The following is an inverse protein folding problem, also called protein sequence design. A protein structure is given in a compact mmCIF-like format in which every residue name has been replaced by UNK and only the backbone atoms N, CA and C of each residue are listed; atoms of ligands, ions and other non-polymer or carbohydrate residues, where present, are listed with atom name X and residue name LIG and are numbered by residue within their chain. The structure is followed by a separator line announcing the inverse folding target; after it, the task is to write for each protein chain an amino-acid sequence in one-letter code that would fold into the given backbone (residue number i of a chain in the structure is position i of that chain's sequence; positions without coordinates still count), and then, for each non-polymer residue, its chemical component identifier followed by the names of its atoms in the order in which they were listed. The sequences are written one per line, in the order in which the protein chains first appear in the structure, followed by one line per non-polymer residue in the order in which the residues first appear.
data_IF_729899816021
#
_entry.id   IF_729899816021
#
_cell.length_a   1.000
_cell.length_b   1.000
_cell.length_c   1.000
_cell.angle_alpha   90.00
_cell.angle_beta   90.00
_cell.angle_gamma   90.00
#
_symmetry.space_group_name_H-M   'P 1'
#
loop_
_entity.id
_entity.type
_entity.pdbx_description
1 polymer ?
#
# COMPACT_ATOMS: atom_id res chain seq x y z
N UNK A 1 1.12 2.25 -14.47
CA UNK A 1 -0.87 1.25 -14.29
C UNK A 1 -1.14 1.30 -13.42
N UNK A 2 -2.88 1.67 -13.60
CA UNK A 2 -3.60 1.59 -12.56
C UNK A 2 -3.94 0.13 -11.95
N UNK A 3 -4.31 -0.18 -11.19
CA UNK A 3 -5.07 -1.35 -10.10
C UNK A 3 -6.38 -1.18 -10.20
N UNK A 4 -7.42 -2.28 -10.18
CA UNK A 4 -8.66 -3.00 -9.69
C UNK A 4 -8.69 -3.64 -8.31
N UNK A 5 -9.19 -2.80 -7.20
CA UNK A 5 -9.15 -3.79 -5.95
C UNK A 5 -10.56 -3.97 -6.05
N UNK A 6 -11.38 -4.87 -4.67
CA UNK A 6 -12.71 -5.00 -4.70
C UNK A 6 -12.29 -4.68 -2.98
N UNK A 7 -13.64 -3.82 -2.58
CA UNK A 7 -13.84 -3.70 -0.91
C UNK A 7 -14.48 -5.14 -0.82
N UNK A 8 -15.02 -4.90 0.82
CA UNK A 8 -15.73 -6.26 1.21
C UNK A 8 -17.07 -6.19 0.91
N UNK A 9 -17.65 -4.47 0.54
CA UNK A 9 -18.87 -4.19 -0.01
C UNK A 9 -19.27 -4.32 -1.64
N UNK A 10 -18.50 -5.05 -2.27
CA UNK A 10 -18.34 -5.14 -3.81
C UNK A 10 -18.00 -3.78 -4.60
N UNK A 11 -17.78 -2.80 -4.06
CA UNK A 11 -17.21 -1.44 -4.63
C UNK A 11 -15.44 -1.61 -5.40
N UNK A 12 -15.67 -1.11 -6.36
CA UNK A 12 -14.05 -1.36 -6.95
C UNK A 12 -13.85 0.01 -7.28
N UNK A 13 -12.32 -0.16 -6.40
CA UNK A 13 -11.65 0.94 -6.27
C UNK A 13 -10.74 0.53 -7.54
N UNK A 14 -10.00 1.65 -7.35
CA UNK A 14 -9.55 2.08 -8.91
C UNK A 14 -7.58 2.85 -8.04
N UNK A 15 -6.59 1.74 -8.31
CA UNK A 15 -5.26 2.12 -7.36
C UNK A 15 -4.69 2.66 -8.49
N UNK A 16 -3.88 3.79 -8.05
CA UNK A 16 -2.73 4.62 -8.80
C UNK A 16 -2.23 5.36 -8.19
N UNK A 17 -0.46 5.41 -8.23
CA UNK A 17 0.42 6.33 -7.54
C UNK A 17 0.68 7.27 -8.67
N UNK A 18 1.21 8.66 -8.38
CA UNK A 18 1.90 9.42 -9.79
C UNK A 18 2.74 9.95 -9.62
N UNK A 19 3.55 9.62 -11.08
CA UNK A 19 5.24 9.63 -10.60
C UNK A 19 5.50 9.81 -12.66
N UNK A 20 6.80 10.03 -12.83
CA UNK A 20 7.33 9.47 -13.86
C UNK A 20 9.02 9.56 -13.46
N UNK A 21 9.74 8.65 -14.42
CA UNK A 21 11.24 8.66 -14.18
C UNK A 21 11.48 8.05 -15.80
N UNK A 22 11.61 8.89 -16.48
CA UNK A 22 11.85 8.41 -17.78
C UNK A 22 13.03 9.54 -18.57
N UNK A 23 12.86 10.49 -17.98
CA UNK A 23 13.87 11.31 -18.41
C UNK A 23 14.87 12.09 -17.59
N UNK A 24 15.69 12.64 -18.37
CA UNK A 24 17.05 13.11 -17.18
C UNK A 24 16.52 14.01 -16.07
N UNK A 25 15.45 14.85 -16.33
CA UNK A 25 14.73 15.77 -15.83
C UNK A 25 14.19 15.55 -14.40
N UNK A 26 14.00 14.19 -14.57
CA UNK A 26 13.00 13.15 -14.13
C UNK A 26 13.99 12.79 -12.66
N UNK A 27 15.62 13.04 -12.48
CA UNK A 27 16.34 12.64 -11.39
C UNK A 27 16.45 13.47 -10.63
N UNK A 28 15.83 14.53 -10.30
CA UNK A 28 15.72 15.74 -9.29
C UNK A 28 14.90 15.63 -8.77
N UNK A 29 14.96 16.13 -7.46
CA UNK A 29 13.75 16.21 -6.49
C UNK A 29 13.24 17.24 -6.61
N UNK A 30 13.60 18.24 -6.90
CA UNK A 30 12.62 19.32 -7.73
C UNK A 30 11.40 18.79 -8.48
N UNK A 31 10.86 18.15 -7.87
CA UNK A 31 9.33 17.97 -8.71
C UNK A 31 7.91 18.33 -8.07
N UNK A 32 6.82 19.06 -8.35
CA UNK A 32 5.76 19.00 -7.52
C UNK A 32 5.04 17.49 -6.51
N UNK A 33 4.93 17.76 -5.60
CA UNK A 33 4.33 16.08 -4.71
C UNK A 33 3.69 15.48 -5.48
N UNK A 34 3.81 14.19 -5.41
CA UNK A 34 3.25 13.54 -6.15
C UNK A 34 2.49 12.46 -4.84
N UNK A 35 1.26 11.61 -5.53
CA UNK A 35 0.47 11.07 -4.33
C UNK A 35 0.01 9.76 -4.41
N UNK A 36 -0.55 9.22 -3.87
CA UNK A 36 -1.43 7.66 -4.10
C UNK A 36 -2.77 8.18 -4.08
N UNK A 37 -3.41 7.24 -4.87
CA UNK A 37 -5.34 7.51 -4.68
C UNK A 37 -6.06 6.24 -4.64
N UNK A 38 -6.52 5.81 -4.38
CA UNK A 38 -8.06 5.41 -4.34
C UNK A 38 -8.95 5.84 -4.74
N UNK A 39 -9.91 5.46 -5.87
CA UNK A 39 -10.84 6.32 -6.30
C UNK A 39 -11.78 4.85 -7.30
N UNK A 40 -13.33 5.22 -6.25
CA UNK A 40 -14.34 4.55 -5.91
C UNK A 40 -14.88 4.71 -7.52
N UNK A 41 -14.95 3.49 -8.32
CA UNK A 41 -15.56 3.22 -9.46
C UNK A 41 -16.81 3.29 -9.34
N UNK A 42 -17.81 3.86 -9.59
CA UNK A 42 -19.06 4.12 -9.16
C UNK A 42 -20.19 3.95 -10.71
N UNK A 43 -19.04 3.90 -11.94
CA UNK A 43 -19.51 3.97 -13.24
C UNK A 43 -20.58 5.18 -13.51
N UNK A 44 -20.59 5.62 -14.68
CA UNK A 44 -21.40 7.24 -15.50
C UNK A 44 -22.00 7.50 -14.83
N UNK A 45 -22.97 6.32 -14.58
CA UNK A 45 -24.52 7.13 -13.95
C UNK A 45 -24.88 7.94 -12.44
N UNK A 46 -23.43 7.68 -11.75
CA UNK A 46 -23.41 7.53 -10.65
C UNK A 46 -23.16 9.42 -10.39
N UNK A 47 -23.88 9.44 -9.51
CA UNK A 47 -23.77 11.84 -9.15
C UNK A 47 -22.49 11.93 -9.08
N UNK A 48 -21.97 13.06 -9.68
CA UNK A 48 -20.83 12.95 -9.26
C UNK A 48 -19.22 12.54 -10.49
N UNK A 49 -19.52 11.79 -11.10
CA UNK A 49 -18.88 10.55 -12.18
C UNK A 49 -18.63 11.52 -12.84
N UNK A 50 -17.41 11.54 -13.79
CA UNK A 50 -16.28 11.35 -13.07
C UNK A 50 -15.87 11.97 -11.93
N UNK A 51 -14.77 11.55 -11.35
CA UNK A 51 -14.13 11.68 -9.91
C UNK A 51 -13.13 12.87 -11.04
N UNK A 52 -12.95 14.54 -10.25
CA UNK A 52 -12.34 15.53 -10.60
C UNK A 52 -11.65 16.07 -9.52
N UNK A 53 -10.65 16.38 -9.25
CA UNK A 53 -9.65 16.65 -8.44
C UNK A 53 -10.05 16.17 -6.95
N UNK A 54 -9.63 16.98 -5.82
CA UNK A 54 -9.22 16.11 -4.45
C UNK A 54 -10.27 16.32 -3.49
N UNK A 55 -11.13 17.62 -3.90
CA UNK A 55 -11.90 17.73 -2.98
C UNK A 55 -12.98 16.82 -2.15
N UNK A 56 -12.94 15.80 -2.82
CA UNK A 56 -14.08 14.74 -2.95
C UNK A 56 -13.51 13.63 -2.59
N UNK A 57 -12.24 13.80 -2.24
CA UNK A 57 -11.80 12.48 -1.78
C UNK A 57 -11.08 12.70 0.10
N UNK A 58 -11.02 11.58 0.15
CA UNK A 58 -10.66 11.59 1.99
C UNK A 58 -8.77 11.87 1.53
N UNK A 59 -8.72 13.09 2.19
CA UNK A 59 -7.05 12.80 2.80
C UNK A 59 -6.35 12.21 3.37
N UNK A 60 -5.74 11.30 3.65
CA UNK A 60 -4.83 10.42 4.61
C UNK A 60 -3.50 11.34 4.80
N UNK A 61 -2.45 11.22 5.93
CA UNK A 61 -1.64 12.04 6.22
C UNK A 61 -0.23 10.84 6.38
N UNK A 62 0.48 10.61 5.28
CA UNK A 62 1.56 10.13 5.41
C UNK A 62 2.82 11.03 6.50
N UNK A 63 2.88 10.46 7.66
CA UNK A 63 3.85 11.11 8.66
C UNK A 63 5.41 9.93 8.58
N UNK A 64 6.23 10.18 9.66
CA UNK A 64 7.49 9.87 9.86
C UNK A 64 6.76 8.95 11.26
N UNK A 65 7.04 7.25 11.28
CA UNK A 65 7.35 6.94 12.41
C UNK A 65 8.73 5.77 12.94
N UNK A 66 9.91 6.47 13.79
CA UNK A 66 10.59 5.63 14.00
C UNK A 66 11.85 6.02 12.71
N UNK A 67 12.42 4.74 11.94
CA UNK A 67 12.54 4.97 10.86
C UNK A 67 11.94 4.69 9.94
N UNK A 68 10.76 3.89 10.15
CA UNK A 68 9.69 4.17 8.88
C UNK A 68 8.88 4.87 8.79
N UNK A 69 7.44 4.90 8.17
CA UNK A 69 6.23 5.41 8.12
C UNK A 69 5.05 5.45 8.53
N UNK A 70 4.06 6.45 8.86
CA UNK A 70 2.99 5.88 9.77
C UNK A 70 1.49 6.48 8.73
N UNK A 71 0.69 5.94 8.38
CA UNK A 71 -0.61 6.81 8.46
C UNK A 71 -1.86 7.11 8.90
N UNK A 72 -2.75 8.14 9.05
CA UNK A 72 -3.39 8.34 9.80
C UNK A 72 -5.09 7.23 9.46
N UNK A 73 -6.06 6.88 10.23
CA UNK A 73 -6.92 5.94 10.28
C UNK A 73 -8.44 6.56 10.39
N UNK A 74 -8.29 7.65 9.71
CA UNK A 74 -9.66 8.68 9.41
C UNK A 74 -10.64 7.60 8.62
N UNK A 75 -12.05 7.60 8.99
CA UNK A 75 -12.92 6.48 7.98
C UNK A 75 -13.65 7.43 6.97
N UNK A 76 -13.61 6.57 5.27
CA UNK A 76 -14.45 7.34 4.49
C UNK A 76 -16.26 7.44 4.88
N UNK A 77 -16.16 8.27 4.67
CA UNK A 77 -18.14 8.82 4.38
C UNK A 77 -17.99 8.44 2.88
N UNK A 78 -19.25 7.85 2.77
CA UNK A 78 -19.54 7.62 1.24
C UNK A 78 -20.75 8.60 0.44
N UNK A 79 -20.91 8.96 1.48
CA UNK A 79 -21.70 10.50 1.07
C UNK A 79 -20.93 11.83 -0.04
N UNK A 80 -19.84 12.13 1.36
CA UNK A 80 -19.26 13.28 0.57
C UNK A 80 -17.86 12.74 -0.42
N UNK A 81 -17.24 11.73 0.26
CA UNK A 81 -15.84 11.05 -0.82
C UNK A 81 -16.37 9.98 -1.70
N UNK A 82 -15.49 10.25 -2.53
CA UNK A 82 -15.67 9.41 -4.09
C UNK A 82 -14.32 8.55 -3.85
N UNK A 83 -13.62 8.52 -3.15
CA UNK A 83 -11.99 7.78 -3.07
C UNK A 83 -11.07 8.40 -1.46
N UNK A 84 -10.23 7.87 -1.51
CA UNK A 84 -9.10 8.74 -0.76
C UNK A 84 -7.54 8.78 -1.62
N UNK A 85 -6.98 9.90 -0.93
CA UNK A 85 -5.32 10.02 -1.25
C UNK A 85 -4.65 10.40 -0.22
N UNK A 86 -2.95 9.64 -0.43
CA UNK A 86 -1.91 10.54 0.34
C UNK A 86 -1.07 11.20 -0.43
N UNK A 87 -0.45 12.20 -0.10
CA UNK A 87 0.55 12.65 -0.86
C UNK A 87 1.81 11.90 0.03
N UNK A 88 3.04 11.69 -0.83
CA UNK A 88 4.39 11.06 -0.68
C UNK A 88 5.01 12.06 0.33
N UNK A 89 6.07 11.79 1.28
CA UNK A 89 6.42 12.57 2.31
C UNK A 89 7.90 12.92 2.13
N UNK A 90 8.43 12.50 1.18
CA UNK A 90 10.37 12.98 0.86
C UNK A 90 9.72 13.76 -0.46
N UNK A 91 10.79 15.30 -0.92
CA UNK A 91 10.62 15.78 -1.67
C UNK A 91 11.29 14.70 -3.04
N UNK A 92 10.51 15.19 -4.40
CA UNK A 92 10.93 13.85 -5.42
C UNK A 92 10.33 12.82 -4.92
N UNK A 93 9.83 12.16 -4.01
CA UNK A 93 9.29 10.97 -4.05
C UNK A 93 8.19 10.46 -5.13
N UNK A 94 7.81 9.47 -5.68
CA UNK A 94 7.07 9.02 -6.37
C UNK A 94 6.44 7.74 -6.74
N UNK A 95 5.41 7.19 -7.37
CA UNK A 95 4.95 5.72 -7.68
C UNK A 95 5.10 5.82 -9.25
N UNK A 96 6.67 4.94 -10.07
CA UNK A 96 6.91 4.63 -11.44
C UNK A 96 6.17 3.00 -11.58
N UNK A 97 5.68 2.39 -10.64
CA UNK A 97 5.49 0.82 -10.38
C UNK A 97 4.66 0.52 -9.99
N UNK A 98 3.83 -0.61 -10.86
CA UNK A 98 2.06 -0.91 -10.09
C UNK A 98 2.04 -1.33 -9.12
N UNK A 99 1.29 -1.05 -8.14
CA UNK A 99 1.02 -1.12 -7.34
C UNK A 99 0.26 -2.56 -6.86
N UNK A 100 0.56 -3.61 -6.12
CA UNK A 100 -0.08 -4.62 -5.80
C UNK A 100 -1.26 -5.04 -4.59
N UNK A 101 -2.23 -5.61 -4.63
CA UNK A 101 -3.38 -5.65 -4.15
C UNK A 101 -3.28 -7.01 -3.53
N UNK A 102 -3.83 -7.50 -2.21
CA UNK A 102 -4.05 -8.25 -1.22
C UNK A 102 -5.58 -8.80 -1.18
N UNK A 103 -6.31 -8.86 -2.11
CA UNK A 103 -7.73 -8.69 -2.49
C UNK A 103 -8.49 -8.87 -1.38
N UNK A 104 -8.21 -10.16 -0.35
CA UNK A 104 -8.69 -10.74 0.66
C UNK A 104 -8.68 -10.03 1.70
N UNK A 105 -7.32 -9.66 2.17
CA UNK A 105 -6.60 -8.42 3.40
C UNK A 105 -7.21 -7.22 2.82
N UNK A 106 -7.27 -6.46 1.90
CA UNK A 106 -8.15 -5.39 1.62
C UNK A 106 -7.09 -4.46 1.58
N UNK A 107 -5.29 -5.22 1.38
CA UNK A 107 -4.11 -4.40 1.44
C UNK A 107 -3.77 -3.99 0.23
N UNK A 108 -3.10 -2.94 -0.16
CA UNK A 108 -2.30 -2.52 -1.21
C UNK A 108 -0.81 -2.30 -0.63
N UNK A 109 -0.05 -2.56 -1.80
CA UNK A 109 1.36 -2.31 -1.37
C UNK A 109 1.45 -1.76 -2.50
N UNK A 110 2.94 -0.99 -2.34
CA UNK A 110 2.71 -0.04 -3.07
C UNK A 110 4.27 0.50 -3.12
N UNK A 111 5.31 0.16 -3.78
CA UNK A 111 7.12 1.09 -3.69
C UNK A 111 6.55 2.23 -4.27
N UNK A 112 7.71 2.86 -3.36
CA UNK A 112 7.80 4.47 -4.00
C UNK A 112 9.48 4.74 -4.24
N UNK A 113 9.54 5.25 -5.10
CA UNK A 113 11.26 5.80 -5.64
C UNK A 113 11.75 7.10 -5.30
N UNK A 114 12.57 7.38 -4.37
CA UNK A 114 13.29 8.46 -4.47
C UNK A 114 14.57 9.24 -4.86
N UNK A 115 14.92 9.53 -6.18
CA UNK A 115 16.06 9.46 -6.69
C UNK A 115 17.08 10.04 -5.67
N UNK A 116 18.31 9.94 -5.86
CA UNK A 116 19.32 10.53 -4.93
C UNK A 116 20.60 10.21 -5.89
N UNK A 117 20.18 10.54 -7.11
CA UNK A 117 21.72 10.78 -8.13
C UNK A 117 20.80 11.40 -9.11
N UNK A 118 21.19 12.80 -10.46
CA UNK A 118 20.78 13.45 -11.31
C UNK A 118 21.87 12.46 -12.61
N UNK A 119 23.18 12.32 -12.19
CA UNK A 119 24.29 11.55 -13.32
C UNK A 119 22.96 10.53 -14.08
N UNK A 120 23.26 10.67 -15.25
CA UNK A 120 22.92 9.20 -16.19
C UNK A 120 23.42 8.16 -16.39
N UNK A 121 25.11 8.14 -16.24
CA UNK A 121 25.50 7.36 -16.02
C UNK A 121 25.67 6.38 -14.38
N UNK A 122 25.32 6.82 -13.54
CA UNK A 122 25.24 6.55 -11.60
C UNK A 122 24.13 6.95 -11.44
N UNK A 123 22.70 6.40 -12.39
CA UNK A 123 21.60 6.84 -11.09
C UNK A 123 21.10 5.88 -10.34
N UNK A 124 21.05 6.83 -9.28
CA UNK A 124 20.95 6.00 -7.83
C UNK A 124 19.56 6.55 -7.12
N UNK A 125 18.65 6.00 -6.70
CA UNK A 125 17.62 5.46 -6.10
C UNK A 125 17.60 5.16 -4.68
N UNK A 126 16.13 5.68 -4.01
CA UNK A 126 16.36 4.36 -2.39
C UNK A 126 14.95 4.80 -2.33
N UNK A 127 14.30 3.36 -2.35
CA UNK A 127 13.16 3.97 -2.28
C UNK A 127 12.61 3.12 -0.53
N UNK A 128 10.81 3.26 -0.46
CA UNK A 128 10.06 3.16 0.29
C UNK A 128 8.90 1.90 -0.19
N UNK A 129 9.11 0.66 0.64
CA UNK A 129 7.77 -0.07 0.70
C UNK A 129 6.84 0.29 1.79
N UNK A 130 5.33 0.61 0.68
CA UNK A 130 4.62 0.90 1.74
C UNK A 130 3.16 0.48 1.84
N UNK A 131 2.24 0.07 2.67
CA UNK A 131 1.19 -0.90 3.02
C UNK A 131 -0.06 0.69 3.16
N UNK A 132 -1.22 0.08 2.80
CA UNK A 132 -2.29 1.13 3.25
C UNK A 132 -3.34 0.01 2.75
N UNK A 133 -4.44 0.65 3.55
CA UNK A 133 -5.85 -0.35 3.33
C UNK A 133 -6.53 0.11 2.19
N UNK A 134 -7.38 -0.44 1.76
CA UNK A 134 -7.39 -0.21 -0.22
C UNK A 134 -8.83 0.81 0.28
N UNK A 135 -10.07 0.36 1.16
CA UNK A 135 -11.07 1.08 1.32
C UNK A 135 -10.56 2.73 2.04
N UNK A 136 -9.40 3.02 3.01
CA UNK A 136 -9.73 3.93 3.51
C UNK A 136 -8.50 4.91 3.03
N UNK A 137 -7.26 3.84 2.51
CA UNK A 137 -6.11 4.58 2.25
C UNK A 137 -5.23 4.70 3.50
N UNK A 138 -5.83 4.42 4.28
CA UNK A 138 -5.29 4.47 5.73
C UNK A 138 -4.40 3.34 6.35
N UNK A 139 -4.00 3.34 7.78
CA UNK A 139 -3.53 1.85 8.12
C UNK A 139 -4.20 0.77 7.79
N UNK A 140 -3.62 -0.28 7.27
CA UNK A 140 -4.09 -1.76 7.20
C UNK A 140 -4.88 -2.27 8.06
N UNK A 141 -6.16 -2.87 7.78
CA UNK A 141 -7.06 -3.46 9.06
C UNK A 141 -7.84 -2.18 9.85
N UNK A 142 -7.47 -0.95 9.57
CA UNK A 142 -8.02 0.06 10.63
C UNK A 142 -9.73 0.31 10.52
N UNK A 143 -9.78 -0.24 9.41
CA UNK A 143 -11.65 -0.12 8.98
C UNK A 143 -12.41 -1.00 8.91
N UNK A 144 -11.54 -2.79 10.10
CA UNK A 144 -12.01 -3.60 9.92
C UNK A 144 -11.96 -3.13 12.13
N UNK A 145 -12.95 -4.20 12.57
CA UNK A 145 -12.96 -4.09 14.27
C UNK A 145 -11.44 -5.11 14.69
N UNK A 146 -10.59 -4.40 15.41
CA UNK A 146 -9.36 -5.02 15.39
C UNK A 146 -9.31 -5.91 16.14
N UNK A 147 -9.24 -7.59 15.66
CA UNK A 147 -8.87 -8.65 16.15
C UNK A 147 -7.77 -8.76 16.69
N UNK A 148 -7.74 -8.88 18.34
CA UNK A 148 -6.35 -9.55 18.91
C UNK A 148 -6.72 -10.63 18.83
N UNK A 149 -5.93 -11.51 18.58
CA UNK A 149 -6.28 -13.35 18.25
C UNK A 149 -5.41 -13.92 19.35
N UNK A 150 -4.10 -12.81 19.82
CA UNK A 150 -3.73 -13.72 20.68
C UNK A 150 -3.55 -12.82 22.19
N UNK A 151 -4.06 -11.68 22.53
CA UNK A 151 -4.26 -10.54 23.55
C UNK A 151 -2.80 -10.48 24.52
N UNK A 152 -2.65 -9.74 22.98
CA UNK A 152 -0.95 -8.86 23.24
C UNK A 152 -1.40 -7.29 23.17
N UNK A 153 -2.65 -6.75 23.27
CA UNK A 153 -2.99 -5.69 23.65
C UNK A 153 -2.99 -5.01 22.36
N UNK A 154 -2.26 -5.45 20.90
CA UNK A 154 -1.63 -4.98 19.76
C UNK A 154 -3.11 -5.59 18.55
N UNK A 155 -3.69 -4.51 17.91
CA UNK A 155 -4.49 -5.69 16.67
C UNK A 155 -4.01 -6.04 15.98
N UNK A 156 -4.25 -7.42 15.55
CA UNK A 156 -3.71 -8.31 14.41
C UNK A 156 -3.76 -7.49 13.26
N UNK A 157 -2.69 -6.17 12.81
CA UNK A 157 -3.38 -6.17 11.51
C UNK A 157 -2.30 -6.74 10.68
N UNK A 158 -3.05 -6.99 9.64
CA UNK A 158 -3.07 -8.21 8.63
C UNK A 158 -1.56 -7.87 7.73
N UNK A 159 -0.76 -6.83 8.21
CA UNK A 159 0.59 -6.66 7.42
C UNK A 159 1.26 -5.74 8.30
N UNK A 160 2.33 -5.87 8.87
CA UNK A 160 3.43 -5.61 9.49
C UNK A 160 4.68 -5.51 9.15
N UNK A 161 6.20 -4.84 9.83
CA UNK A 161 6.98 -4.76 9.56
C UNK A 161 7.58 -5.64 10.85
N UNK A 162 8.94 -6.10 10.66
CA UNK A 162 9.56 -6.89 11.93
C UNK A 162 10.68 -5.35 11.92
N UNK A 163 10.28 -4.34 13.21
CA UNK A 163 10.66 -3.20 13.56
C UNK A 163 11.45 -3.27 14.78
N UNK A 164 11.45 -4.48 15.45
CA UNK A 164 12.49 -4.76 16.68
C UNK A 164 14.00 -5.15 16.05
N UNK A 165 13.59 -5.59 14.82
CA UNK A 165 15.09 -6.41 14.30
C UNK A 165 15.06 -7.88 14.63
N UNK A 166 13.87 -8.82 15.39
CA UNK A 166 14.38 -10.02 16.14
C UNK A 166 14.09 -11.29 14.82
N UNK A 167 13.85 -10.57 13.06
CA UNK A 167 13.36 -11.49 12.21
C UNK A 167 11.71 -12.29 12.67
N UNK A 168 11.16 -12.07 13.26
CA UNK A 168 10.28 -12.36 13.77
C UNK A 168 8.53 -11.38 13.51
N UNK A 169 7.40 -11.64 13.13
CA UNK A 169 6.46 -10.81 13.26
C UNK A 169 5.60 -11.11 14.03
N UNK A 170 5.75 -10.45 15.35
CA UNK A 170 4.66 -10.55 16.27
C UNK A 170 4.20 -8.91 16.69
N UNK A 171 3.58 -9.49 18.39
CA UNK A 171 3.29 -8.32 19.67
C UNK A 171 4.43 -7.59 19.92
N UNK A 172 5.70 -7.75 19.54
CA UNK A 172 6.48 -6.61 19.78
C UNK A 172 6.94 -5.95 18.85
N UNK A 173 6.35 -5.97 17.29
CA UNK A 173 6.64 -5.06 16.25
C UNK A 173 5.48 -3.87 16.75
N UNK A 174 5.87 -2.58 15.88
CA UNK A 174 4.96 -1.57 16.15
C UNK A 174 4.23 -1.73 14.68
N UNK A 175 3.14 -2.24 15.06
CA UNK A 175 2.23 -2.02 13.90
C UNK A 175 1.67 -1.27 13.21
N UNK A 176 1.59 -0.11 13.54
CA UNK A 176 1.38 1.12 13.12
C UNK A 176 2.37 2.00 11.95
N UNK A 177 3.59 1.25 11.95
CA UNK A 177 4.40 1.31 10.62
C UNK A 177 3.86 0.45 9.43
N UNK A 178 3.52 1.37 8.49
CA UNK A 178 3.48 0.76 7.45
C UNK A 178 3.94 1.20 6.28
N UNK A 179 5.54 1.91 6.56
CA UNK A 179 6.67 2.16 5.47
C UNK A 179 7.79 1.94 5.78
N UNK A 180 8.56 1.31 5.58
CA UNK A 180 9.68 0.84 5.59
C UNK A 180 11.28 1.05 4.32
N UNK A 181 12.13 2.05 4.66
CA UNK A 181 12.93 2.48 3.53
C UNK A 181 13.73 1.17 2.98
N UNK A 182 14.19 1.21 1.52
CA UNK A 182 15.15 0.12 1.64
C UNK A 182 16.13 1.54 0.34
N UNK A 183 17.39 0.84 0.27
CA UNK A 183 18.10 1.24 0.14
C UNK A 183 18.62 0.94 -1.52
N UNK A 184 18.04 0.80 -2.36
CA UNK A 184 17.72 0.43 -3.27
C UNK A 184 16.51 0.64 -4.16
N UNK A 185 16.32 0.21 -5.22
CA UNK A 185 15.08 0.47 -6.13
C UNK A 185 14.30 -0.73 -6.10
N UNK A 186 13.18 -0.70 -5.71
CA UNK A 186 12.11 -1.77 -6.16
C UNK A 186 11.23 -1.56 -7.70
N UNK A 187 11.57 -2.51 -8.51
CA UNK A 187 11.03 -2.90 -9.96
C UNK A 187 10.22 -2.97 -10.06
N UNK A 188 9.09 -4.12 -8.99
CA UNK A 188 8.06 -4.62 -8.83
C UNK A 188 7.72 -4.83 -7.74
N UNK A 189 6.29 -4.70 -7.37
CA UNK A 189 5.90 -5.99 -6.03
C UNK A 189 5.23 -6.65 -6.91
N UNK A 190 5.00 -8.20 -6.47
CA UNK A 190 3.68 -9.05 -6.62
C UNK A 190 3.22 -8.87 -6.09
N UNK A 191 1.55 -9.43 -6.37
CA UNK A 191 0.95 -10.38 -5.35
C UNK A 191 1.01 -11.31 -4.95
N UNK A 192 1.88 -11.61 -3.76
CA UNK A 192 1.73 -12.59 -3.33
C UNK A 192 0.68 -13.53 -2.86
N UNK A 193 -0.57 -14.10 -3.60
CA UNK A 193 -1.50 -15.27 -3.42
C UNK A 193 -1.06 -16.13 -2.85
N UNK A 194 -0.96 -16.35 -1.52
CA UNK A 194 -0.89 -18.12 -1.09
C UNK A 194 -1.85 -18.78 -1.67
N UNK A 195 -2.09 -20.11 -1.74
CA UNK A 195 -2.57 -20.52 -1.57
C UNK A 195 -3.36 -21.13 -0.32
N UNK A 196 -3.75 -21.05 0.80
CA UNK A 196 -3.99 -21.36 1.98
C UNK A 196 -2.88 -20.67 3.02
N UNK A 197 -3.61 -21.16 4.75
CA UNK A 197 -2.80 -19.95 5.53
C UNK A 197 -1.63 -20.22 5.93
N UNK A 198 -0.60 -19.11 5.95
CA UNK A 198 0.89 -19.18 6.22
C UNK A 198 1.20 -17.68 6.05
N UNK A 199 2.83 -17.52 6.14
CA UNK A 199 3.59 -16.22 5.96
C UNK A 199 4.13 -16.23 4.71
N UNK A 200 3.97 -15.34 4.11
CA UNK A 200 4.09 -15.01 2.73
C UNK A 200 5.40 -14.11 2.60
N UNK A 201 6.32 -14.73 2.32
CA UNK A 201 7.66 -13.56 2.56
C UNK A 201 8.00 -12.96 0.81
N UNK A 202 8.19 -11.95 1.05
CA UNK A 202 8.85 -10.68 0.29
C UNK A 202 9.80 -10.84 0.68
N UNK A 203 10.97 -11.31 -0.34
CA UNK A 203 12.27 -11.39 -0.37
C UNK A 203 12.62 -10.27 -1.12
N UNK A 204 13.30 -8.80 -0.89
CA UNK A 204 13.47 -7.63 -1.44
C UNK A 204 14.93 -7.98 -1.70
N UNK A 205 15.68 -8.46 -2.58
CA UNK A 205 16.99 -8.80 -3.37
C UNK A 205 17.74 -7.18 -2.49
N UNK A 206 18.39 -7.20 -1.70
CA UNK A 206 19.22 -5.66 -1.22
C UNK A 206 20.58 -6.40 -2.36
N UNK A 207 21.09 -5.11 -2.23
CA UNK A 207 22.58 -5.57 -2.47
C UNK A 207 23.67 -5.01 -1.50
N UNK A 208 24.85 -4.07 -1.39
CA UNK A 208 25.55 -4.80 -0.03
C UNK A 208 24.82 -4.20 1.16
N UNK A 209 23.33 -4.07 0.96
CA UNK A 209 23.18 -3.70 2.72
C UNK A 209 22.49 -4.74 3.25
N UNK A 210 22.32 -5.94 2.38
CA UNK A 210 21.58 -7.17 2.92
C UNK A 210 20.14 -7.36 2.46
N UNK A 211 19.86 -8.49 2.15
CA UNK A 211 18.03 -8.99 1.74
C UNK A 211 17.28 -8.05 2.79
N UNK A 212 16.30 -7.59 2.65
CA UNK A 212 15.07 -7.18 3.38
C UNK A 212 13.95 -8.39 3.31
N UNK A 213 14.02 -9.37 4.19
CA UNK A 213 12.70 -10.24 4.84
C UNK A 213 11.41 -8.97 5.19
N UNK A 214 10.61 -8.55 4.12
CA UNK A 214 8.82 -9.00 4.54
C UNK A 214 7.96 -10.25 4.64
N UNK A 215 7.97 -10.16 5.85
CA UNK A 215 6.58 -11.30 5.86
C UNK A 215 5.22 -10.39 6.09
N UNK A 216 4.56 -11.07 5.31
CA UNK A 216 2.80 -10.70 5.13
C UNK A 216 2.15 -12.54 5.78
N UNK A 217 1.47 -11.81 7.32
CA UNK A 217 0.63 -13.06 7.66
C UNK A 217 -0.65 -13.27 6.78
N UNK A 218 -1.08 -14.51 6.67
CA UNK A 218 -2.28 -14.56 5.69
C UNK A 218 -3.07 -15.49 6.80
N UNK A 219 -4.00 -15.47 7.98
CA UNK A 219 -5.26 -16.59 8.37
C UNK A 219 -6.67 -16.56 7.82
N UNK A 220 -6.73 -15.99 6.26
CA UNK A 220 -8.37 -16.49 5.87
C UNK A 220 -8.51 -17.72 5.10
N UNK A 221 -9.02 -18.28 6.00
CA UNK A 221 -9.39 -19.92 5.71
C UNK A 221 -10.98 -19.62 4.96
N UNK A 222 -11.39 -19.45 3.47
CA UNK A 222 -12.50 -19.34 2.60
C UNK A 222 -11.95 -20.10 1.59
N UNK A 223 -13.09 -20.80 1.11
CA UNK A 223 -13.51 -21.64 -0.04
C UNK A 223 -13.16 -20.61 -1.34
N UNK A 224 -12.33 -20.68 -1.57
CA UNK A 224 -12.76 -19.75 -3.06
C UNK A 224 -12.46 -20.21 -4.11
N UNK A 225 -13.01 -21.32 -4.55
CA UNK A 225 -12.93 -21.46 -5.96
C UNK A 225 -14.08 -22.99 -5.79
N UNK A 226 -15.37 -22.25 -5.74
CA UNK A 226 -16.55 -23.11 -6.08
C UNK A 226 -17.71 -22.02 -6.63
N UNK A 227 -17.53 -22.46 -8.11
CA UNK A 227 -19.19 -22.30 -8.62
C UNK A 227 -20.01 -23.68 -8.67
N UNK A 228 -20.65 -23.09 -8.22
CA UNK A 228 -21.94 -24.41 -9.16
C UNK A 228 -23.38 -23.21 -9.67
N UNK A 229 -23.70 -23.80 -10.83
CA UNK A 229 -24.51 -23.43 -11.78
C UNK A 229 -25.64 -24.05 -11.41
N UNK A 230 -26.92 -23.66 -10.59
CA UNK A 230 -27.91 -24.32 -10.43
C UNK A 230 -28.65 -23.92 -11.65
N UNK A 231 -29.10 -25.14 -12.38
CA UNK A 231 -30.17 -25.59 -13.42
C UNK A 231 -31.58 -25.39 -12.57
N UNK A 232 -32.14 -24.96 -12.41
CA UNK A 232 -33.74 -25.18 -12.62
C UNK A 232 -33.93 -26.34 -13.88
#
# INVERSE_FOLDING_TARGET
QPWLAFTEDRQVVVLFGTGKYLEPKDRTLSIPVQSMYGIFDQGPAAAGYPVVGQNRLLRQNLSVLGSGRTLTVSTIDHSQHRGWYFDFLADGERNIVRTGVRVGAGVGITPTLIPTSDDPCNPAARSFLLFFDVTNGGIPGSARPPTDSDGDGIPDYIVSFDTNGDRMINGSDDARVIGEPVDDFIAAVTPVTMPGGGEGRIILPGGSAGATSLVVPEFEWRRRSWRELFRE
#
